data_IF_490906218825
#
_entry.id   IF_490906218825
#
_cell.length_a   1.000
_cell.length_b   1.000
_cell.length_c   1.000
_cell.angle_alpha   90.00
_cell.angle_beta   90.00
_cell.angle_gamma   90.00
#
_symmetry.space_group_name_H-M   'P 1'
#
loop_
_entity.id
_entity.type
_entity.pdbx_description
1 polymer ?
#
# COMPACT_ATOMS: atom_id res chain seq x y z
N UNK A 1 -2.62 -9.31 -63.75
CA UNK A 1 -2.55 -9.75 -62.17
C UNK A 1 -2.01 -9.08 -61.08
N UNK A 2 -1.49 -7.63 -61.17
CA UNK A 2 -0.75 -7.20 -60.03
C UNK A 2 -1.60 -5.77 -59.27
N UNK A 3 -2.85 -5.88 -59.37
CA UNK A 3 -3.61 -4.34 -58.30
C UNK A 3 -4.03 -5.18 -57.81
N UNK A 4 -4.81 -6.41 -57.06
CA UNK A 4 -5.21 -6.95 -55.93
C UNK A 4 -4.49 -7.02 -54.60
N UNK A 5 -3.44 -7.26 -54.52
CA UNK A 5 -2.56 -7.96 -53.83
C UNK A 5 -1.87 -6.04 -52.91
N UNK A 6 -2.25 -5.22 -53.60
CA UNK A 6 -2.08 -4.16 -52.82
C UNK A 6 -2.99 -3.13 -51.84
N UNK A 7 -4.57 -3.27 -51.66
CA UNK A 7 -5.35 -2.96 -51.53
C UNK A 7 -5.66 -3.82 -49.98
N UNK A 8 -5.78 -4.82 -49.73
CA UNK A 8 -5.69 -5.64 -48.91
C UNK A 8 -4.57 -5.72 -47.40
N UNK A 9 -3.35 -5.45 -48.13
CA UNK A 9 -2.26 -5.30 -47.65
C UNK A 9 -2.50 -4.05 -46.93
N UNK A 10 -2.69 -2.70 -47.27
CA UNK A 10 -3.17 -1.26 -46.88
C UNK A 10 -4.14 -1.53 -46.09
N UNK A 11 -5.08 -2.58 -45.95
CA UNK A 11 -6.00 -2.47 -45.19
C UNK A 11 -5.49 -2.58 -43.89
N UNK A 12 -5.08 -4.23 -43.75
CA UNK A 12 -3.88 -4.76 -42.53
C UNK A 12 -3.55 -3.79 -42.03
N UNK A 13 -2.60 -3.01 -42.47
CA UNK A 13 -1.44 -2.21 -42.01
C UNK A 13 -2.35 -0.92 -41.29
N UNK A 14 -3.12 -0.70 -42.30
CA UNK A 14 -4.01 0.42 -40.92
C UNK A 14 -4.79 0.07 -39.94
N UNK A 15 -5.47 -1.17 -40.00
CA UNK A 15 -5.75 -1.91 -38.58
C UNK A 15 -4.71 -2.42 -37.55
N UNK A 16 -3.62 -2.29 -37.83
CA UNK A 16 -2.46 -2.80 -36.88
C UNK A 16 -2.18 -1.31 -36.26
N UNK A 17 -1.81 -0.61 -36.90
CA UNK A 17 -1.62 0.98 -36.80
C UNK A 17 -3.02 1.92 -35.66
N UNK A 18 -4.32 1.07 -36.11
CA UNK A 18 -5.18 1.52 -34.97
C UNK A 18 -5.31 0.89 -34.05
N UNK A 19 -5.04 -0.21 -33.94
CA UNK A 19 -5.02 -1.21 -32.81
C UNK A 19 -3.91 -0.82 -31.71
N UNK A 20 -2.90 -0.51 -32.54
CA UNK A 20 -1.35 0.00 -31.80
C UNK A 20 -2.05 1.25 -30.99
N UNK A 21 -2.29 2.48 -31.86
CA UNK A 21 -2.60 3.56 -31.38
C UNK A 21 -3.89 3.52 -29.96
N UNK A 22 -4.96 2.63 -30.42
CA UNK A 22 -5.64 2.33 -29.09
C UNK A 22 -5.21 1.35 -27.68
N UNK A 23 -4.60 0.35 -27.65
CA UNK A 23 -3.56 -0.28 -26.91
C UNK A 23 -2.41 0.60 -26.48
N UNK A 24 -1.35 1.83 -27.19
CA UNK A 24 -0.53 2.11 -26.83
C UNK A 24 -1.20 3.64 -25.90
N UNK A 25 -2.34 4.12 -26.26
CA UNK A 25 -2.95 4.96 -25.38
C UNK A 25 -3.78 4.75 -24.22
N UNK A 26 -4.50 3.57 -24.13
CA UNK A 26 -4.80 2.93 -23.04
C UNK A 26 -3.90 2.72 -22.01
N UNK A 27 -2.73 1.81 -22.35
CA UNK A 27 -1.96 1.68 -21.41
C UNK A 27 -0.65 3.18 -20.75
N UNK A 28 -0.58 3.86 -21.73
CA UNK A 28 -0.01 5.33 -21.45
C UNK A 28 -0.98 5.87 -20.67
N UNK A 29 -2.86 6.08 -20.77
CA UNK A 29 -3.48 6.24 -19.87
C UNK A 29 -3.50 6.23 -18.61
N UNK A 30 -3.52 4.58 -18.42
CA UNK A 30 -3.47 3.44 -17.54
C UNK A 30 -1.94 3.77 -16.78
N UNK A 31 -0.80 3.81 -17.15
CA UNK A 31 0.58 4.52 -16.71
C UNK A 31 0.18 5.88 -15.84
N UNK A 32 -0.06 6.90 -16.76
CA UNK A 32 -0.21 8.13 -15.98
C UNK A 32 -1.44 7.90 -14.94
N UNK A 33 -2.82 7.19 -14.95
CA UNK A 33 -3.78 7.60 -13.60
C UNK A 33 -3.02 6.69 -12.90
N UNK A 34 -1.71 5.54 -12.67
CA UNK A 34 -1.44 5.14 -11.59
C UNK A 34 -0.26 5.56 -10.99
N UNK A 35 0.43 6.09 -11.95
CA UNK A 35 1.64 6.70 -10.94
C UNK A 35 3.01 5.97 -12.02
N UNK A 36 3.08 5.40 -12.67
CA UNK A 36 3.92 4.15 -12.83
C UNK A 36 4.94 4.85 -13.01
N UNK A 37 6.31 3.93 -12.58
CA UNK A 37 7.96 5.04 -12.52
C UNK A 37 8.01 5.18 -14.07
N UNK A 38 8.52 6.14 -14.26
CA UNK A 38 8.41 6.89 -16.47
C UNK A 38 9.03 5.92 -17.01
N UNK A 39 10.55 5.05 -16.36
CA UNK A 39 11.26 4.14 -16.89
C UNK A 39 10.50 3.02 -17.42
N UNK A 40 9.85 2.25 -16.37
CA UNK A 40 8.86 0.74 -16.55
C UNK A 40 7.67 1.65 -17.68
N UNK A 41 7.28 2.34 -17.43
CA UNK A 41 5.89 2.98 -18.63
C UNK A 41 6.78 2.97 -20.06
N UNK A 42 8.00 3.65 -20.15
CA UNK A 42 8.55 3.65 -21.51
C UNK A 42 9.26 2.06 -21.95
N UNK A 43 9.67 1.37 -21.49
CA UNK A 43 10.85 -0.20 -21.43
C UNK A 43 8.84 -0.73 -21.63
N UNK A 44 7.97 -0.45 -21.62
CA UNK A 44 6.94 -1.38 -21.63
C UNK A 44 6.25 -1.27 -23.13
N UNK A 45 6.30 0.29 -23.28
CA UNK A 45 6.12 1.49 -24.96
C UNK A 45 6.98 0.48 -25.81
N UNK A 46 8.07 0.55 -25.58
CA UNK A 46 9.54 0.22 -26.58
C UNK A 46 8.94 -1.57 -27.02
N UNK A 47 8.43 -2.09 -26.02
CA UNK A 47 8.86 -3.49 -26.03
C UNK A 47 7.39 -3.88 -27.19
N UNK A 48 6.47 -3.06 -26.64
CA UNK A 48 4.93 -3.98 -27.25
C UNK A 48 4.84 -2.91 -28.68
N UNK A 49 5.79 -2.00 -28.90
CA UNK A 49 6.53 -1.56 -30.29
C UNK A 49 7.41 -2.67 -31.33
N UNK A 50 8.37 -2.67 -30.49
CA UNK A 50 8.96 -3.78 -31.09
C UNK A 50 8.36 -5.12 -31.46
N UNK A 51 7.12 -5.64 -30.87
CA UNK A 51 6.80 -7.39 -30.96
C UNK A 51 5.45 -6.34 -32.14
N UNK A 52 5.20 -5.40 -32.30
CA UNK A 52 3.88 -4.84 -33.22
C UNK A 52 4.89 -5.40 -34.57
N UNK A 53 6.08 -4.62 -34.86
CA UNK A 53 6.88 -4.58 -36.25
C UNK A 53 7.38 -5.83 -35.99
N UNK A 54 7.88 -6.74 -35.22
CA UNK A 54 7.82 -8.23 -35.54
C UNK A 54 6.91 -8.90 -35.74
N UNK A 55 5.74 -8.68 -35.51
CA UNK A 55 4.21 -9.58 -35.92
C UNK A 55 3.68 -9.31 -38.08
N UNK A 56 4.01 -7.63 -37.68
CA UNK A 56 3.90 -7.66 -39.06
C UNK A 56 4.96 -8.25 -39.99
N UNK A 57 6.41 -7.99 -40.04
CA UNK A 57 6.90 -8.80 -40.63
C UNK A 57 7.00 -10.22 -40.96
N UNK A 58 6.63 -11.03 -40.02
CA UNK A 58 6.78 -12.63 -40.09
C UNK A 58 5.33 -13.00 -40.40
N UNK A 59 4.08 -12.50 -40.24
CA UNK A 59 2.69 -12.74 -40.19
C UNK A 59 1.77 -12.12 -40.94
N UNK A 60 2.38 -11.03 -41.95
CA UNK A 60 1.62 -9.86 -42.45
C UNK A 60 -0.20 -10.36 -43.16
N UNK A 61 -0.52 -10.80 -41.96
CA UNK A 61 -1.83 -11.49 -41.99
C UNK A 61 -3.17 -10.91 -40.55
N UNK A 62 -4.18 -11.64 -40.73
CA UNK A 62 -5.10 -11.42 -39.38
C UNK A 62 -4.64 -12.20 -38.32
N UNK A 63 -3.96 -13.14 -38.65
CA UNK A 63 -3.21 -14.18 -37.18
C UNK A 63 -2.05 -13.30 -36.95
N UNK A 64 -1.28 -12.38 -36.90
CA UNK A 64 -0.61 -12.03 -36.12
C UNK A 64 -0.96 -10.66 -35.52
N UNK A 65 -2.17 -10.25 -36.10
CA UNK A 65 -3.22 -8.99 -34.95
C UNK A 65 -4.06 -9.70 -33.96
N UNK A 66 -4.23 -10.89 -34.03
CA UNK A 66 -4.54 -11.56 -33.01
C UNK A 66 -3.64 -11.73 -32.29
N UNK A 67 -2.79 -12.54 -32.22
CA UNK A 67 -1.12 -12.53 -31.38
C UNK A 67 -0.82 -11.19 -30.90
N UNK A 68 -0.91 -10.00 -31.93
CA UNK A 68 -0.97 -8.66 -30.79
C UNK A 68 -1.34 -8.33 -29.81
N UNK A 69 -2.83 -8.18 -30.26
CA UNK A 69 -3.80 -8.27 -29.60
C UNK A 69 -4.01 -8.72 -27.81
N UNK A 70 -3.92 -10.14 -28.61
CA UNK A 70 -3.41 -11.13 -26.95
C UNK A 70 -2.53 -11.02 -26.48
N UNK A 71 -1.23 -10.43 -26.71
CA UNK A 71 0.10 -10.12 -26.14
C UNK A 71 -0.27 -8.80 -25.41
N UNK A 72 -1.32 -7.79 -26.23
CA UNK A 72 -1.56 -6.31 -25.77
C UNK A 72 -2.69 -6.68 -24.05
N UNK A 73 -3.68 -7.74 -24.48
CA UNK A 73 -4.03 -7.52 -23.61
C UNK A 73 -3.26 -8.37 -22.25
N UNK A 74 -2.76 -9.38 -22.29
CA UNK A 74 -1.99 -9.92 -21.30
C UNK A 74 -0.75 -8.91 -20.35
N UNK A 75 -0.39 -7.94 -21.56
CA UNK A 75 0.49 -7.11 -20.81
C UNK A 75 -0.47 -6.04 -19.92
N UNK A 76 -1.43 -6.11 -20.53
CA UNK A 76 -2.73 -4.86 -19.65
C UNK A 76 -3.13 -5.20 -18.48
N UNK A 77 -3.01 -7.23 -18.47
CA UNK A 77 -3.59 -7.79 -17.20
C UNK A 77 -2.55 -8.19 -16.40
N UNK A 78 -0.97 -7.98 -17.02
CA UNK A 78 -0.04 -8.63 -16.15
C UNK A 78 1.09 -7.34 -15.74
N UNK A 79 0.73 -6.00 -16.48
CA UNK A 79 0.93 -4.83 -16.27
C UNK A 79 1.13 -4.80 -14.55
N UNK A 80 1.99 -4.82 -13.72
CA UNK A 80 1.85 -4.79 -12.55
C UNK A 80 1.62 -3.01 -11.61
N UNK A 81 -0.04 -3.24 -10.98
CA UNK A 81 -0.71 -2.57 -10.57
C UNK A 81 -0.52 -2.19 -9.25
N UNK A 82 0.73 -1.40 -9.14
CA UNK A 82 1.32 -0.64 -8.16
C UNK A 82 2.82 -0.49 -7.77
N UNK A 83 3.33 0.56 -8.14
CA UNK A 83 4.32 1.14 -7.93
C UNK A 83 4.39 0.63 -5.89
N UNK A 84 4.64 0.03 -6.00
CA UNK A 84 5.34 -0.43 -4.15
C UNK A 84 6.41 0.91 -3.63
N UNK A 85 5.17 1.55 -3.01
CA UNK A 85 6.43 2.52 -2.07
C UNK A 85 7.95 1.71 -2.13
N UNK A 86 8.81 2.67 -2.33
CA UNK A 86 10.16 2.23 -1.66
C UNK A 86 10.36 1.97 -0.28
N UNK A 87 10.63 0.54 0.16
CA UNK A 87 10.34 0.17 0.89
C UNK A 87 11.44 0.43 1.90
N UNK A 88 12.67 0.59 1.19
CA UNK A 88 13.82 0.24 1.77
C UNK A 88 14.25 1.74 2.98
N UNK A 89 14.45 1.33 4.05
CA UNK A 89 15.08 1.48 5.46
C UNK A 89 13.56 2.50 5.70
N UNK A 90 12.62 2.42 5.52
CA UNK A 90 11.23 3.37 5.96
C UNK A 90 10.44 2.45 6.79
N UNK A 91 10.36 3.34 8.38
CA UNK A 91 10.04 3.02 9.43
C UNK A 91 8.23 2.73 10.04
N UNK A 92 7.68 1.97 10.41
CA UNK A 92 6.70 2.00 10.71
C UNK A 92 5.97 2.19 12.11
N UNK A 93 5.33 2.92 13.11
CA UNK A 93 4.93 2.90 14.19
C UNK A 93 3.39 2.23 14.31
N UNK A 94 3.09 1.01 14.50
CA UNK A 94 1.64 0.43 14.77
C UNK A 94 0.87 -0.08 15.88
N UNK A 95 -0.05 0.98 16.41
CA UNK A 95 -0.30 1.38 17.71
C UNK A 95 -1.49 -0.46 17.66
N UNK A 96 -2.07 -0.94 18.56
CA UNK A 96 -2.75 -2.17 18.99
C UNK A 96 -2.36 -3.61 18.08
N UNK A 97 -1.04 -3.98 18.04
CA UNK A 97 -0.88 -5.03 17.04
C UNK A 97 -0.90 -6.40 17.92
N UNK A 98 -1.43 -6.29 18.86
CA UNK A 98 -1.90 -7.37 19.60
C UNK A 98 -2.72 -8.56 18.59
N UNK A 99 -3.70 -7.80 18.05
CA UNK A 99 -4.28 -8.99 17.55
C UNK A 99 -4.76 -8.42 16.18
N UNK A 100 -5.88 -8.67 15.62
CA UNK A 100 -6.51 -8.24 14.29
C UNK A 100 -6.04 -7.64 13.32
N UNK A 101 -6.81 -6.71 12.78
CA UNK A 101 -5.88 -5.70 11.59
C UNK A 101 -4.54 -5.10 11.77
N UNK A 102 -4.44 -5.11 13.27
CA UNK A 102 -2.82 -4.30 13.61
C UNK A 102 -1.69 -5.10 13.26
N UNK A 103 -2.42 -6.33 13.81
CA UNK A 103 -1.24 -7.57 13.53
C UNK A 103 -1.05 -8.20 12.47
N UNK A 104 -2.05 -8.56 11.67
CA UNK A 104 -2.06 -8.72 10.11
C UNK A 104 -1.17 -7.49 9.39
N UNK A 105 -1.31 -5.69 9.46
CA UNK A 105 -0.39 -5.01 9.30
C UNK A 105 1.01 -5.33 9.32
N UNK A 106 1.40 -5.28 10.49
CA UNK A 106 2.41 -5.61 11.42
C UNK A 106 3.10 -6.83 10.65
N UNK A 107 2.66 -7.76 10.27
CA UNK A 107 3.25 -9.06 9.10
C UNK A 107 3.27 -8.72 7.91
N UNK A 108 2.39 -7.84 7.27
CA UNK A 108 2.33 -7.44 5.75
C UNK A 108 3.79 -6.67 5.42
N UNK A 109 3.31 -5.38 6.82
CA UNK A 109 4.67 -4.61 6.21
C UNK A 109 5.89 -4.97 6.49
N UNK A 110 6.51 -6.05 7.47
CA UNK A 110 7.48 -6.20 7.52
C UNK A 110 8.21 -7.42 6.55
N UNK A 111 7.25 -8.22 5.77
CA UNK A 111 7.08 -9.02 4.79
C UNK A 111 7.63 -7.96 3.31
N UNK A 112 7.42 -7.18 3.45
CA UNK A 112 7.30 -5.76 2.46
C UNK A 112 8.51 -5.17 2.40
N UNK A 113 9.44 -5.46 3.81
CA UNK A 113 10.68 -4.96 4.08
C UNK A 113 10.75 -3.13 4.72
N UNK A 114 9.37 -3.05 5.23
CA UNK A 114 9.21 -1.71 6.49
C UNK A 114 10.45 -2.79 7.74
N UNK A 115 10.83 -1.44 8.54
CA UNK A 115 11.04 -1.52 10.02
C UNK A 115 9.75 -1.11 11.01
N UNK A 116 9.20 -2.26 11.00
CA UNK A 116 8.17 -2.22 12.10
C UNK A 116 8.25 -2.22 13.50
N UNK A 117 7.53 -1.05 14.06
CA UNK A 117 7.35 -0.88 15.78
C UNK A 117 5.85 -1.18 15.79
N UNK A 118 5.79 -2.72 16.19
CA UNK A 118 4.34 -3.41 17.25
C UNK A 118 4.29 -3.10 18.05
N UNK A 119 3.23 -1.87 18.34
CA UNK A 119 2.64 -0.98 19.64
C UNK A 119 1.79 -2.04 19.98
N UNK A 120 1.83 -3.00 21.47
CA UNK A 120 1.28 -4.22 21.81
C UNK A 120 0.89 -3.76 23.48
N UNK A 121 -0.17 -4.51 24.13
CA UNK A 121 -0.70 -3.67 25.25
C UNK A 121 0.15 -4.70 26.18
N UNK A 122 0.55 -6.03 26.17
CA UNK A 122 1.54 -6.91 26.83
C UNK A 122 2.49 -7.44 26.07
N UNK A 123 3.42 -7.00 26.08
CA UNK A 123 4.81 -7.45 25.68
C UNK A 123 5.16 -9.16 25.53
N UNK A 124 5.08 -9.92 26.72
CA UNK A 124 4.77 -11.15 26.31
C UNK A 124 3.48 -11.95 26.36
N UNK A 125 2.41 -11.16 25.73
CA UNK A 125 1.14 -11.74 25.70
C UNK A 125 1.45 -12.82 24.03
N UNK A 126 0.42 -13.12 23.67
CA UNK A 126 0.45 -14.62 22.78
C UNK A 126 0.74 -13.59 21.50
N UNK A 127 0.13 -12.26 21.21
CA UNK A 127 0.06 -11.60 19.94
C UNK A 127 1.22 -11.00 20.00
N UNK A 128 2.11 -10.70 20.94
CA UNK A 128 3.33 -9.91 20.91
C UNK A 128 4.53 -11.51 20.62
N UNK A 129 4.08 -12.44 21.00
CA UNK A 129 5.00 -13.82 20.54
C UNK A 129 5.00 -14.37 19.66
N UNK A 130 3.35 -14.38 18.99
CA UNK A 130 3.06 -14.61 17.77
C UNK A 130 3.88 -13.67 16.75
N UNK A 131 4.29 -12.24 16.74
CA UNK A 131 4.77 -11.42 16.36
C UNK A 131 6.43 -11.83 15.92
N UNK A 132 6.90 -11.72 17.27
CA UNK A 132 8.61 -12.14 17.54
C UNK A 132 8.78 -13.57 16.98
N UNK A 133 8.01 -14.22 16.70
CA UNK A 133 8.17 -15.83 15.94
C UNK A 133 7.96 -15.55 14.53
N UNK A 134 7.30 -15.12 13.91
CA UNK A 134 6.84 -14.79 12.49
C UNK A 134 7.19 -13.83 11.68
N UNK A 135 7.92 -13.06 12.33
CA UNK A 135 8.48 -11.71 11.64
C UNK A 135 9.86 -11.31 12.12
N UNK A 136 10.84 -10.63 10.76
CA UNK A 136 12.17 -10.65 10.68
C UNK A 136 12.46 -9.56 12.05
N UNK A 137 14.18 -9.76 12.12
CA UNK A 137 14.40 -8.65 12.95
C UNK A 137 14.18 -7.08 12.89
N UNK A 138 13.63 -6.74 11.42
CA UNK A 138 12.85 -5.64 11.34
C UNK A 138 12.09 -5.21 12.07
N UNK A 139 11.47 -6.36 12.53
CA UNK A 139 10.47 -6.11 13.72
C UNK A 139 10.61 -6.15 15.36
N UNK A 140 9.93 -4.67 15.47
CA UNK A 140 10.49 -4.86 17.20
C UNK A 140 8.97 -4.49 17.71
N UNK A 141 8.66 -5.50 18.42
CA UNK A 141 7.49 -5.41 19.86
C UNK A 141 7.66 -4.28 20.92
N UNK A 142 6.66 -3.57 21.11
CA UNK A 142 7.08 -2.28 22.00
C UNK A 142 5.63 -2.30 22.75
N UNK A 143 5.78 -2.47 24.28
CA UNK A 143 4.95 -2.43 25.22
C UNK A 143 4.39 -1.13 25.28
N UNK A 144 3.31 -0.50 24.86
CA UNK A 144 2.89 0.17 24.66
C UNK A 144 1.01 0.42 24.68
N UNK A 145 0.42 0.65 25.72
CA UNK A 145 -0.73 1.47 26.44
C UNK A 145 -0.64 2.84 25.85
N UNK A 146 -1.79 3.25 24.78
CA UNK A 146 -1.93 4.32 24.41
C UNK A 146 -2.16 5.52 25.27
N UNK A 147 -3.06 5.21 26.51
CA UNK A 147 -3.53 5.90 26.97
C UNK A 147 -2.52 5.75 28.61
N UNK A 148 -1.62 5.62 28.48
CA UNK A 148 -0.37 6.04 29.50
C UNK A 148 0.99 6.40 28.85
N UNK A 149 0.67 7.48 29.31
CA UNK A 149 1.80 8.60 29.06
C UNK A 149 3.10 8.21 29.10
N UNK A 150 3.72 7.54 30.15
CA UNK A 150 4.34 6.87 30.57
C UNK A 150 4.97 6.04 29.30
N UNK A 151 3.89 4.64 29.18
CA UNK A 151 4.26 3.83 27.95
C UNK A 151 4.74 4.50 26.37
N UNK A 152 4.26 5.67 26.44
CA UNK A 152 4.26 6.36 24.76
C UNK A 152 5.41 7.03 25.14
N UNK A 153 6.26 7.60 26.14
CA UNK A 153 6.80 8.37 26.28
C UNK A 153 8.47 7.09 25.85
N UNK A 154 8.06 6.20 26.57
CA UNK A 154 9.32 5.12 26.39
C UNK A 154 9.13 4.70 25.34
N UNK A 155 8.21 4.05 24.86
CA UNK A 155 8.25 3.94 23.20
C UNK A 155 8.55 4.54 22.13
N UNK A 156 8.73 6.54 22.45
CA UNK A 156 9.13 7.30 21.81
C UNK A 156 10.42 7.35 22.02
N UNK A 157 11.48 7.22 23.14
CA UNK A 157 12.68 7.06 23.11
C UNK A 157 12.98 5.46 22.33
N UNK A 158 12.86 4.63 22.40
CA UNK A 158 13.11 3.07 21.97
C UNK A 158 12.70 3.54 20.00
N UNK A 159 11.78 4.18 20.11
CA UNK A 159 11.59 4.72 18.50
C UNK A 159 12.85 5.40 17.92
N UNK A 160 12.61 6.24 18.93
CA UNK A 160 13.85 7.52 18.46
C UNK A 160 15.30 7.20 18.14
N UNK A 161 15.81 6.47 19.08
CA UNK A 161 17.06 5.81 19.04
C UNK A 161 17.34 4.97 18.14
N UNK A 162 16.38 3.83 17.39
CA UNK A 162 16.24 3.39 16.29
C UNK A 162 16.33 3.75 14.86
N UNK A 163 15.46 4.87 14.93
CA UNK A 163 15.41 5.86 13.49
C UNK A 163 16.61 7.23 13.55
N UNK A 164 16.81 7.11 14.68
CA UNK A 164 17.62 8.51 14.83
C UNK A 164 17.27 9.77 13.86
N UNK A 165 18.11 9.93 12.68
CA UNK A 165 18.11 10.72 11.58
C UNK A 165 17.05 10.98 10.51
N UNK A 166 16.60 9.62 10.31
CA UNK A 166 15.44 8.93 9.17
C UNK A 166 14.52 9.43 9.74
N UNK A 167 14.10 9.48 11.14
CA UNK A 167 12.75 9.88 11.55
C UNK A 167 11.62 8.60 10.77
N UNK A 168 10.37 8.76 11.14
CA UNK A 168 9.36 7.71 11.38
C UNK A 168 8.46 7.80 9.96
N UNK A 169 8.29 7.10 8.98
CA UNK A 169 8.07 7.56 8.00
C UNK A 169 6.01 7.21 7.62
N UNK A 170 6.18 6.91 8.86
CA UNK A 170 4.73 6.67 8.89
C UNK A 170 4.21 6.06 10.59
N UNK A 171 3.04 6.66 11.28
CA UNK A 171 2.17 5.75 12.21
C UNK A 171 0.77 5.53 11.90
N UNK A 172 0.60 4.22 11.99
CA UNK A 172 -0.92 3.69 12.32
C UNK A 172 -1.80 3.56 13.38
N UNK A 173 -2.55 4.95 13.63
CA UNK A 173 -3.13 4.82 14.90
C UNK A 173 -4.07 3.51 14.36
N UNK A 174 -3.91 2.33 14.84
CA UNK A 174 -5.06 1.34 14.96
C UNK A 174 -5.65 0.99 16.19
N UNK A 175 -4.68 1.12 17.18
CA UNK A 175 -5.35 0.76 18.62
C UNK A 175 -6.91 1.16 19.32
N UNK A 176 -7.79 0.61 19.34
CA UNK A 176 -9.28 0.99 19.27
C UNK A 176 -9.62 -0.73 20.05
N UNK A 177 -10.70 0.20 21.05
CA UNK A 177 -11.62 -0.73 21.96
C UNK A 177 -12.94 -0.26 21.47
N UNK A 178 -13.88 -1.80 21.35
CA UNK A 178 -15.65 -1.25 21.40
C UNK A 178 -16.11 -1.50 22.56
N UNK A 179 -16.72 -0.69 23.16
CA UNK A 179 -17.24 -0.60 23.95
C UNK A 179 -18.47 -1.92 23.79
N UNK A 180 -19.62 -2.02 25.26
CA UNK A 180 -20.91 -2.75 25.03
C UNK A 180 -21.54 -2.26 24.13
N UNK A 181 -22.53 -2.76 23.39
CA UNK A 181 -23.47 -2.79 22.23
C UNK A 181 -24.67 -2.78 23.40
N UNK A 182 -25.05 -1.79 23.67
CA UNK A 182 -26.65 -1.89 24.45
C UNK A 182 -26.84 0.22 23.91
N UNK A 183 -28.83 -0.05 24.24
CA UNK A 183 -29.18 1.18 23.86
C UNK A 183 -28.26 2.33 24.42
N UNK A 184 -28.46 3.43 24.05
CA UNK A 184 -27.20 4.59 24.82
C UNK A 184 -27.54 5.07 25.77
N UNK A 185 -29.00 4.81 26.36
CA UNK A 185 -29.62 4.90 27.61
C UNK A 185 -29.41 3.69 28.66
N UNK A 186 -28.34 2.94 28.32
CA UNK A 186 -28.30 2.03 29.40
C UNK A 186 -26.81 1.89 29.68
N UNK A 187 -25.87 2.22 28.63
CA UNK A 187 -24.32 2.38 28.96
C UNK A 187 -24.39 3.52 29.71
N UNK A 188 -23.22 3.12 31.02
CA UNK A 188 -22.84 4.25 31.74
C UNK A 188 -21.75 4.99 30.89
N UNK A 189 -21.63 6.65 31.26
CA UNK A 189 -20.71 6.96 31.05
C UNK A 189 -19.31 7.04 31.07
N UNK A 190 -19.04 6.01 31.86
CA UNK A 190 -17.51 5.19 31.88
C UNK A 190 -17.42 4.28 30.66
N UNK A 191 -18.21 3.99 30.31
CA UNK A 191 -17.63 3.22 29.01
C UNK A 191 -17.44 4.31 27.33
N UNK A 192 -18.39 5.30 27.74
CA UNK A 192 -18.08 6.30 26.72
C UNK A 192 -16.84 6.70 27.21
N UNK A 193 -16.55 7.48 27.77
CA UNK A 193 -14.79 7.62 28.49
C UNK A 193 -14.07 7.14 28.12
N UNK A 194 -14.39 5.27 28.21
CA UNK A 194 -12.90 4.83 27.95
C UNK A 194 -12.48 4.44 26.52
N UNK A 195 -13.37 4.09 25.72
CA UNK A 195 -13.80 4.71 24.61
C UNK A 195 -12.89 6.06 23.92
N UNK A 196 -13.60 7.04 24.30
CA UNK A 196 -12.70 8.25 23.47
C UNK A 196 -11.63 8.23 24.41
N UNK A 197 -11.17 7.73 25.68
CA UNK A 197 -9.33 7.93 26.32
C UNK A 197 -8.45 6.40 25.18
N UNK A 198 -8.97 5.89 24.62
CA UNK A 198 -8.11 4.60 23.71
C UNK A 198 -8.15 5.65 22.15
N UNK A 199 -9.92 5.40 21.85
CA UNK A 199 -10.04 5.88 20.39
C UNK A 199 -10.10 7.48 19.78
N UNK A 200 -9.80 7.83 20.60
CA UNK A 200 -9.54 9.24 20.07
C UNK A 200 -8.24 10.33 21.20
N UNK A 201 -8.44 10.38 22.29
CA UNK A 201 -7.34 10.76 23.30
C UNK A 201 -6.17 10.45 23.18
N UNK A 202 -5.70 9.17 23.09
CA UNK A 202 -4.70 8.17 22.99
C UNK A 202 -4.28 8.44 21.73
N UNK A 203 -5.03 8.06 20.86
CA UNK A 203 -4.49 8.49 19.38
C UNK A 203 -3.32 9.67 18.86
N UNK A 204 -4.25 10.66 19.58
CA UNK A 204 -4.33 11.83 19.63
C UNK A 204 -2.67 12.26 20.68
N UNK A 205 -2.73 11.75 21.52
CA UNK A 205 -1.23 11.78 22.17
C UNK A 205 -0.33 10.75 21.69
N UNK A 206 -0.42 9.66 20.95
CA UNK A 206 0.83 9.04 20.21
C UNK A 206 1.13 9.70 19.35
N UNK A 207 0.39 10.44 18.23
CA UNK A 207 0.20 11.40 17.31
C UNK A 207 1.07 12.75 17.78
N UNK A 208 0.63 13.32 18.69
CA UNK A 208 1.97 14.23 19.28
C UNK A 208 2.74 14.00 19.37
N UNK A 209 3.03 13.16 20.55
CA UNK A 209 4.28 12.50 20.92
C UNK A 209 5.43 12.10 19.20
N UNK A 210 4.76 11.32 18.76
CA UNK A 210 5.57 10.89 17.44
C UNK A 210 6.08 12.27 16.61
N UNK A 211 5.36 13.64 16.47
CA UNK A 211 5.49 14.88 15.52
C UNK A 211 6.68 15.26 15.35
N UNK A 212 7.83 14.84 15.82
CA UNK A 212 9.07 15.55 15.71
C UNK A 212 9.85 14.19 14.70
N UNK A 213 9.02 13.44 15.05
CA UNK A 213 9.93 11.87 14.38
C UNK A 213 9.25 11.69 12.65
N UNK A 214 7.98 12.12 12.65
CA UNK A 214 6.94 12.31 11.02
C UNK A 214 7.80 13.32 10.43
N UNK A 215 8.34 14.42 11.34
CA UNK A 215 8.88 15.90 10.40
C UNK A 215 9.97 15.31 9.87
N UNK A 216 11.11 14.79 10.56
CA UNK A 216 12.27 14.24 9.61
C UNK A 216 11.90 13.48 8.32
N UNK A 217 11.00 12.49 8.74
CA UNK A 217 10.94 11.89 7.56
C UNK A 217 10.31 12.26 6.15
N UNK A 218 9.82 13.42 6.53
CA UNK A 218 8.21 13.88 5.81
C UNK A 218 7.20 12.86 5.82
N UNK A 219 6.94 12.34 6.61
CA UNK A 219 6.23 11.02 7.42
C UNK A 219 4.67 11.38 6.88
N UNK A 220 3.62 10.32 7.50
CA UNK A 220 2.01 10.48 7.68
C UNK A 220 1.36 10.07 8.55
N UNK A 221 0.63 10.15 8.95
CA UNK A 221 -0.46 9.91 10.15
C UNK A 221 -1.31 8.77 9.58
N UNK A 222 -1.50 7.56 9.54
CA UNK A 222 -2.55 7.16 9.39
C UNK A 222 -3.93 6.66 10.40
N UNK A 223 -4.59 7.03 10.44
CA UNK A 223 -6.07 6.66 11.33
C UNK A 223 -7.19 5.74 10.79
N UNK A 224 -6.71 4.16 11.45
CA UNK A 224 -8.00 3.34 11.48
C UNK A 224 -8.83 3.84 11.75
N UNK A 225 -10.34 3.90 10.49
CA UNK A 225 -11.95 4.43 11.51
C UNK A 225 -12.52 3.54 11.07
N UNK A 226 -13.75 2.89 11.30
CA UNK A 226 -15.03 1.94 10.76
C UNK A 226 -15.92 2.77 10.62
N UNK A 227 -16.65 1.97 9.36
CA UNK A 227 -17.81 2.15 8.39
C UNK A 227 -18.98 2.29 9.70
N UNK A 228 -18.90 2.24 10.84
CA UNK A 228 -20.30 2.13 11.85
C UNK A 228 -19.86 3.84 12.52
N UNK A 229 -18.59 4.26 11.71
CA UNK A 229 -19.04 5.85 12.38
C UNK A 229 -19.54 6.55 10.93
N UNK A 230 -20.97 7.46 11.33
CA UNK A 230 -21.50 7.98 9.96
C UNK A 230 -21.11 9.40 9.96
N UNK A 231 -19.79 9.40 8.82
CA UNK A 231 -19.56 11.18 8.79
C UNK A 231 -21.01 11.69 8.39
N UNK A 232 -21.16 13.02 9.11
CA UNK A 232 -22.07 13.64 8.48
C UNK A 232 -21.84 14.51 7.45
#
# INVERSE_FOLDING_TARGET
MGTYISKADTSVALLYLSVTAFFGGTVFYKARKKKMEKANTFVCGLLLLSLEILCFAMLRSYAGLLLFSGACLISYICLPVRSMLPVDNKAVLITGSDSGIGHALAKHLDNLGFVVFAGVLNKEGPGAEALKRSCSQRLSVLQLDITNPTQIREAYLAVSEKVQNAGLWGIVNNAGVLGFLADGELLPMSIYRQCMDVNFFGAVEVSKTFLPLLRKSQGRLVNMSSMTVPLK
#
